data_IF_697505251838
#
_entry.id   IF_697505251838
#
_cell.length_a   1.000
_cell.length_b   1.000
_cell.length_c   1.000
_cell.angle_alpha   90.00
_cell.angle_beta   90.00
_cell.angle_gamma   90.00
#
_symmetry.space_group_name_H-M   'P 1'
#
loop_
_entity.id
_entity.type
_entity.pdbx_description
1 polymer ?
#
# COMPACT_ATOMS: atom_id res chain seq x y z
N UNK A 1 8.04 -36.35 -64.11
CA UNK A 1 9.16 -35.50 -64.68
C UNK A 1 9.48 -34.22 -63.47
N UNK A 2 10.01 -34.19 -62.39
CA UNK A 2 11.68 -34.41 -62.36
C UNK A 2 12.21 -33.48 -62.11
N UNK A 3 12.63 -32.96 -60.98
CA UNK A 3 14.65 -32.11 -60.91
C UNK A 3 14.20 -31.14 -60.13
N UNK A 4 14.52 -31.17 -58.83
CA UNK A 4 15.64 -30.92 -58.51
C UNK A 4 16.21 -29.55 -57.82
N UNK A 5 16.34 -29.23 -56.59
CA UNK A 5 17.39 -28.84 -55.85
C UNK A 5 18.35 -27.42 -56.23
N UNK A 6 18.93 -26.67 -55.71
CA UNK A 6 19.57 -26.50 -54.22
C UNK A 6 19.26 -25.51 -53.69
N UNK A 7 19.76 -25.91 -52.29
CA UNK A 7 20.46 -24.61 -50.93
C UNK A 7 21.33 -23.77 -51.27
N UNK A 8 21.80 -23.21 -50.35
CA UNK A 8 22.52 -23.14 -49.09
C UNK A 8 21.97 -22.73 -47.61
N UNK A 9 21.89 -23.86 -46.84
CA UNK A 9 23.42 -23.61 -45.81
C UNK A 9 23.31 -22.35 -44.80
N UNK A 10 23.18 -23.02 -43.48
CA UNK A 10 23.74 -21.86 -42.36
C UNK A 10 23.94 -23.39 -41.47
N UNK A 11 24.79 -23.24 -40.76
CA UNK A 11 25.44 -24.16 -40.12
C UNK A 11 25.37 -23.56 -38.64
N UNK A 12 24.63 -24.60 -37.50
CA UNK A 12 25.31 -24.45 -35.99
C UNK A 12 23.83 -25.44 -35.13
N UNK A 13 25.05 -26.55 -34.99
CA UNK A 13 24.59 -27.21 -33.11
C UNK A 13 25.80 -26.75 -32.45
N UNK A 14 25.58 -26.54 -31.09
CA UNK A 14 25.74 -27.87 -30.34
C UNK A 14 24.48 -27.88 -29.63
N UNK A 15 23.39 -29.18 -29.49
CA UNK A 15 23.02 -29.98 -28.49
C UNK A 15 23.77 -29.87 -27.23
N UNK A 16 22.45 -29.13 -26.21
CA UNK A 16 22.46 -28.90 -25.10
C UNK A 16 21.89 -30.34 -24.50
N UNK A 17 22.29 -31.23 -24.00
CA UNK A 17 21.98 -31.89 -23.00
C UNK A 17 22.73 -32.24 -21.83
N UNK A 18 21.79 -32.03 -21.07
CA UNK A 18 22.17 -32.30 -19.87
C UNK A 18 21.24 -33.65 -19.14
N UNK A 19 21.07 -34.37 -18.62
CA UNK A 19 21.43 -35.64 -17.99
C UNK A 19 20.38 -35.42 -16.78
N UNK A 20 19.26 -36.36 -17.10
CA UNK A 20 18.67 -36.92 -15.58
C UNK A 20 19.57 -37.28 -14.70
N UNK A 21 19.09 -36.65 -13.46
CA UNK A 21 19.22 -37.76 -11.79
C UNK A 21 18.32 -36.93 -10.99
N UNK A 22 17.66 -37.67 -10.94
CA UNK A 22 16.32 -37.77 -9.53
C UNK A 22 16.48 -36.94 -8.70
N UNK A 23 15.08 -36.61 -7.97
CA UNK A 23 14.80 -36.11 -6.93
C UNK A 23 14.88 -36.80 -5.65
N UNK A 24 15.84 -36.94 -4.45
CA UNK A 24 16.11 -37.36 -3.67
C UNK A 24 15.57 -36.58 -2.85
N UNK A 25 14.59 -37.01 -2.32
CA UNK A 25 13.82 -36.36 -1.05
C UNK A 25 15.35 -36.79 0.18
N UNK A 26 15.38 -35.95 0.96
CA UNK A 26 16.08 -35.62 2.38
C UNK A 26 15.53 -34.66 3.08
N UNK A 27 14.24 -34.49 4.15
CA UNK A 27 14.20 -33.73 4.64
C UNK A 27 15.17 -34.43 5.73
N UNK A 28 16.45 -33.42 6.00
CA UNK A 28 17.11 -33.24 7.74
C UNK A 28 16.68 -32.50 8.03
N UNK A 29 15.87 -32.15 9.48
CA UNK A 29 15.62 -31.43 10.71
C UNK A 29 16.93 -31.45 10.95
N UNK A 30 17.80 -30.35 10.64
CA UNK A 30 18.68 -29.60 11.14
C UNK A 30 18.12 -28.89 13.04
N UNK A 31 18.12 -29.56 13.92
CA UNK A 31 17.73 -29.15 15.15
C UNK A 31 19.09 -28.32 15.63
N UNK A 32 18.86 -27.01 16.12
CA UNK A 32 20.36 -26.59 16.32
C UNK A 32 20.31 -27.01 17.25
N UNK A 33 21.96 -27.08 16.67
CA UNK A 33 22.79 -27.78 17.38
C UNK A 33 23.33 -26.69 18.56
N UNK A 34 22.85 -26.83 19.98
CA UNK A 34 23.43 -26.00 20.74
C UNK A 34 24.66 -26.10 20.91
N UNK A 35 25.41 -25.65 20.22
CA UNK A 35 27.25 -25.73 20.10
C UNK A 35 27.39 -25.35 21.66
N UNK A 36 28.06 -26.77 22.56
CA UNK A 36 28.63 -27.00 23.59
C UNK A 36 29.84 -26.70 23.64
N UNK A 37 30.40 -25.96 22.40
CA UNK A 37 31.63 -25.49 22.74
C UNK A 37 32.20 -24.48 24.02
N UNK A 38 33.24 -25.25 24.63
CA UNK A 38 33.31 -24.21 25.33
C UNK A 38 33.86 -22.36 25.45
N UNK A 39 34.51 -22.34 24.38
CA UNK A 39 34.51 -21.10 23.94
C UNK A 39 33.10 -20.40 23.62
N UNK A 40 32.40 -21.35 23.38
CA UNK A 40 30.79 -20.77 22.63
C UNK A 40 30.37 -20.19 23.83
N UNK A 41 30.37 -20.84 25.24
CA UNK A 41 30.12 -20.32 26.30
C UNK A 41 30.58 -19.43 26.74
N UNK A 42 31.78 -19.41 27.03
CA UNK A 42 32.55 -18.04 27.05
C UNK A 42 32.36 -16.84 26.28
N UNK A 43 32.06 -17.01 25.10
CA UNK A 43 31.32 -15.78 24.47
C UNK A 43 29.76 -15.42 24.83
N UNK A 44 29.06 -16.23 25.00
CA UNK A 44 27.88 -16.12 25.15
C UNK A 44 27.74 -15.66 26.99
N UNK A 45 28.73 -15.93 27.58
CA UNK A 45 28.84 -15.21 29.32
C UNK A 45 29.18 -13.54 28.61
N UNK A 46 30.30 -13.40 27.96
CA UNK A 46 31.02 -12.36 27.69
C UNK A 46 29.83 -11.32 27.10
N UNK A 47 29.08 -11.82 25.99
CA UNK A 47 28.13 -11.03 25.56
C UNK A 47 26.89 -10.97 26.12
N UNK A 48 26.19 -11.68 27.63
CA UNK A 48 25.47 -11.31 28.02
C UNK A 48 26.44 -10.08 29.46
N UNK A 49 27.07 -10.50 29.80
CA UNK A 49 28.02 -9.30 30.54
C UNK A 49 27.85 -8.15 29.90
N UNK A 50 28.14 -7.52 28.72
CA UNK A 50 28.36 -6.33 27.64
C UNK A 50 26.99 -6.16 28.44
N UNK A 51 26.02 -6.61 27.67
CA UNK A 51 24.43 -6.46 27.58
C UNK A 51 24.00 -6.51 29.02
N UNK A 52 24.16 -7.01 29.84
CA UNK A 52 23.33 -6.63 31.57
C UNK A 52 24.66 -5.51 32.38
N UNK A 53 25.52 -4.86 31.26
CA UNK A 53 26.08 -3.71 32.10
C UNK A 53 25.20 -2.56 32.82
N UNK A 54 25.61 -2.06 33.78
CA UNK A 54 24.87 -1.16 34.40
C UNK A 54 24.80 0.10 33.14
N UNK A 55 25.70 0.14 32.46
CA UNK A 55 25.71 1.45 31.71
C UNK A 55 25.05 1.30 30.21
N UNK A 56 24.49 -0.23 29.94
CA UNK A 56 24.29 -0.49 28.89
C UNK A 56 22.35 -0.33 29.03
N UNK A 57 22.15 -0.78 30.37
CA UNK A 57 21.09 -0.85 30.78
C UNK A 57 20.20 0.93 31.35
N UNK A 58 21.35 1.60 31.41
CA UNK A 58 21.34 3.33 31.35
C UNK A 58 21.11 3.80 30.00
N UNK A 59 21.89 3.11 29.39
CA UNK A 59 21.46 3.72 27.67
C UNK A 59 20.20 3.03 26.75
N UNK A 60 19.90 1.74 27.57
CA UNK A 60 18.59 1.45 26.76
C UNK A 60 17.43 2.44 27.48
N UNK A 61 17.53 2.87 29.05
CA UNK A 61 16.36 3.22 29.76
C UNK A 61 16.33 4.80 29.30
N UNK A 62 17.91 5.50 28.91
CA UNK A 62 17.67 6.92 27.60
C UNK A 62 17.11 6.67 26.22
N UNK A 63 17.22 5.85 25.84
CA UNK A 63 16.62 5.30 24.41
C UNK A 63 15.72 5.32 24.68
N UNK A 64 14.68 4.50 25.22
CA UNK A 64 13.69 4.66 26.14
C UNK A 64 12.61 5.71 25.97
N UNK A 65 13.23 6.37 26.75
CA UNK A 65 13.01 8.52 27.57
C UNK A 65 12.76 9.00 25.96
N UNK A 66 13.78 9.16 24.81
CA UNK A 66 13.92 9.66 23.62
C UNK A 66 13.14 8.79 22.65
N UNK A 67 12.40 7.69 22.88
CA UNK A 67 11.83 7.30 22.07
C UNK A 67 10.18 7.89 22.43
N UNK A 68 10.03 7.48 23.76
CA UNK A 68 9.11 8.17 24.71
C UNK A 68 8.94 9.65 24.06
N UNK A 69 9.95 10.25 24.28
CA UNK A 69 9.44 12.24 23.56
C UNK A 69 8.99 12.13 22.23
N UNK A 70 9.90 11.16 21.51
CA UNK A 70 9.36 11.25 20.35
C UNK A 70 7.61 10.88 19.89
N UNK A 71 7.58 9.40 20.78
CA UNK A 71 6.31 9.22 20.89
C UNK A 71 5.49 9.91 21.74
N UNK A 72 5.51 10.68 22.08
CA UNK A 72 5.03 12.02 23.21
C UNK A 72 4.87 13.12 22.44
N UNK A 73 5.29 13.70 21.61
CA UNK A 73 4.76 14.61 20.03
C UNK A 73 4.25 13.97 19.13
N UNK A 74 4.51 12.66 18.51
CA UNK A 74 3.69 11.48 18.23
C UNK A 74 2.89 11.10 19.44
N UNK A 75 2.07 11.46 19.45
CA UNK A 75 0.66 10.81 20.05
C UNK A 75 0.69 9.72 18.86
N UNK A 76 0.60 8.52 19.42
CA UNK A 76 -0.39 7.69 18.21
C UNK A 76 -1.61 8.62 18.50
N UNK A 77 -1.63 9.56 17.22
CA UNK A 77 -2.78 9.61 16.38
C UNK A 77 -3.11 7.97 15.91
N UNK A 78 -3.85 8.20 17.07
CA UNK A 78 -5.03 6.96 16.82
C UNK A 78 -5.48 7.37 15.70
N UNK A 79 -5.58 6.65 14.57
CA UNK A 79 -6.59 6.75 12.63
C UNK A 79 -7.62 7.62 13.02
N UNK A 80 -7.25 8.81 13.27
CA UNK A 80 -8.36 9.81 13.51
C UNK A 80 -8.10 10.86 12.62
N UNK A 81 -6.85 11.08 12.02
CA UNK A 81 -7.27 11.03 10.52
C UNK A 81 -7.64 10.29 9.50
N UNK A 82 -7.96 8.94 9.94
CA UNK A 82 -8.28 8.21 8.94
C UNK A 82 -9.40 7.20 8.99
N UNK A 83 -10.20 8.11 10.37
CA UNK A 83 -11.47 7.69 10.59
C UNK A 83 -12.90 8.55 10.22
N UNK A 84 -12.29 9.12 9.40
CA UNK A 84 -13.62 10.45 8.66
C UNK A 84 -13.66 9.62 7.72
N UNK A 85 -12.59 8.74 6.69
CA UNK A 85 -13.10 8.35 5.43
C UNK A 85 -13.97 7.16 5.25
N UNK A 86 -14.58 6.96 5.98
CA UNK A 86 -16.56 6.29 5.93
C UNK A 86 -17.24 7.05 5.86
N UNK A 87 -17.35 8.31 6.55
CA UNK A 87 -18.09 9.39 6.33
C UNK A 87 -19.25 8.89 5.23
N UNK A 88 -20.37 7.64 5.16
CA UNK A 88 -20.65 7.36 3.75
C UNK A 88 -21.24 8.77 3.06
N UNK A 89 -20.74 8.94 1.84
CA UNK A 89 -21.16 9.89 0.99
C UNK A 89 -22.73 10.17 0.47
N UNK A 90 -23.42 10.38 1.51
CA UNK A 90 -25.22 10.73 1.35
C UNK A 90 -24.90 11.72 0.55
N UNK A 91 -24.39 12.74 -0.19
CA UNK A 91 -24.06 13.69 -1.07
C UNK A 91 -24.30 12.10 -2.75
N UNK A 92 -24.86 12.39 -3.34
CA UNK A 92 -24.61 12.33 -4.84
C UNK A 92 -23.62 12.72 -5.57
N UNK A 93 -22.28 13.63 -4.38
CA UNK A 93 -21.29 14.20 -5.20
C UNK A 93 -20.14 13.03 -5.00
N UNK A 94 -18.96 12.87 -6.07
CA UNK A 94 -17.65 12.14 -5.78
C UNK A 94 -17.01 12.89 -4.41
N UNK A 95 -16.37 12.20 -4.05
CA UNK A 95 -15.82 11.89 -2.68
C UNK A 95 -14.93 13.44 -2.55
N UNK A 96 -13.90 13.06 -3.98
CA UNK A 96 -12.80 14.20 -3.81
C UNK A 96 -13.57 15.18 -4.00
N UNK A 97 -14.48 15.58 -5.15
CA UNK A 97 -15.11 16.58 -5.15
C UNK A 97 -15.79 17.46 -3.91
N UNK A 98 -16.37 16.49 -3.07
CA UNK A 98 -17.21 17.18 -2.08
C UNK A 98 -15.71 17.41 -0.74
N UNK A 99 -15.06 16.89 -0.78
CA UNK A 99 -13.70 17.15 0.17
C UNK A 99 -13.24 18.37 -0.61
N UNK A 100 -12.68 18.26 -1.74
CA UNK A 100 -11.82 19.59 -2.01
C UNK A 100 -13.05 20.87 -1.95
N UNK A 101 -14.25 21.01 -2.01
CA UNK A 101 -15.34 22.26 -1.96
C UNK A 101 -15.42 22.32 -0.57
N UNK A 102 -15.47 20.94 0.36
CA UNK A 102 -15.67 21.35 2.13
C UNK A 102 -14.11 22.00 2.54
N UNK A 103 -13.13 21.48 1.82
CA UNK A 103 -11.44 22.37 2.22
C UNK A 103 -11.49 23.80 1.68
N UNK A 104 -12.28 24.06 0.75
CA UNK A 104 -11.96 25.82 0.25
C UNK A 104 -13.02 26.63 0.43
N UNK A 105 -14.11 25.87 1.18
CA UNK A 105 -14.91 26.89 1.52
C UNK A 105 -15.70 26.77 2.78
N UNK A 106 -14.77 25.92 3.73
CA UNK A 106 -14.95 25.94 5.12
C UNK A 106 -16.39 25.56 5.45
N UNK A 107 -17.22 25.24 4.87
CA UNK A 107 -18.74 24.75 4.68
C UNK A 107 -18.97 23.52 4.40
N UNK A 108 -19.59 22.56 5.42
CA UNK A 108 -20.14 21.19 5.07
C UNK A 108 -21.21 20.91 3.61
N UNK A 109 -21.10 20.02 2.70
CA UNK A 109 -21.57 19.65 1.83
C UNK A 109 -22.50 18.44 1.97
N UNK A 110 -22.65 17.68 3.59
CA UNK A 110 -23.23 16.76 3.65
C UNK A 110 -25.05 16.90 3.19
N UNK A 111 -25.58 18.04 3.19
CA UNK A 111 -26.81 18.28 3.04
C UNK A 111 -27.10 18.66 1.29
N UNK A 112 -25.86 18.61 0.61
CA UNK A 112 -26.07 18.70 -1.18
C UNK A 112 -26.50 17.44 -1.49
N UNK A 113 -27.71 17.73 -2.37
CA UNK A 113 -28.30 16.45 -3.37
C UNK A 113 -27.81 16.75 -4.90
N UNK A 114 -27.23 15.52 -5.32
CA UNK A 114 -26.99 15.97 -6.80
C UNK A 114 -27.75 15.00 -7.41
N UNK A 115 -28.74 15.22 -8.42
CA UNK A 115 -29.74 14.65 -9.30
C UNK A 115 -28.97 14.61 -11.21
N UNK A 116 -28.41 13.41 -10.93
CA UNK A 116 -27.53 13.38 -12.27
C UNK A 116 -29.15 12.84 -13.35
N UNK A 117 -28.35 13.07 -14.64
CA UNK A 117 -29.26 13.24 -15.60
C UNK A 117 -31.21 13.77 -15.73
N UNK A 118 -30.76 14.88 -14.81
CA UNK A 118 -31.52 15.70 -14.97
C UNK A 118 -32.03 16.29 -16.01
N UNK A 119 -33.53 16.42 -16.56
CA UNK A 119 -33.85 17.08 -17.64
C UNK A 119 -34.52 18.87 -17.36
N UNK A 120 -34.25 18.80 -16.01
CA UNK A 120 -34.89 20.21 -15.92
C UNK A 120 -33.51 21.35 -16.00
N UNK A 121 -32.37 21.03 -16.51
CA UNK A 121 -31.26 22.46 -16.79
C UNK A 121 -31.86 22.42 -18.09
N UNK A 122 -32.12 21.54 -18.90
CA UNK A 122 -32.56 21.95 -20.35
C UNK A 122 -33.76 22.99 -20.42
N UNK A 123 -34.41 22.94 -19.50
CA UNK A 123 -35.79 23.69 -19.30
C UNK A 123 -34.87 25.61 -19.13
N UNK A 124 -33.96 25.81 -18.28
CA UNK A 124 -33.75 26.86 -18.51
C UNK A 124 -32.29 26.96 -19.75
N UNK A 125 -32.22 26.13 -20.74
CA UNK A 125 -30.97 26.41 -21.95
C UNK A 125 -29.42 26.03 -20.70
N UNK A 126 -29.35 25.41 -19.58
CA UNK A 126 -28.05 25.13 -19.03
C UNK A 126 -27.41 23.66 -18.94
N UNK A 127 -26.59 23.64 -18.77
CA UNK A 127 -26.10 22.45 -18.87
C UNK A 127 -26.42 21.68 -17.38
N UNK A 128 -26.40 22.20 -16.17
CA UNK A 128 -26.60 22.36 -15.10
C UNK A 128 -27.12 23.21 -14.43
N UNK A 129 -28.04 23.27 -12.98
CA UNK A 129 -27.96 24.64 -12.04
C UNK A 129 -27.95 24.04 -10.51
N UNK A 130 -27.98 24.83 -9.85
CA UNK A 130 -28.58 24.45 -8.55
C UNK A 130 -29.37 25.62 -7.73
N UNK A 131 -30.47 24.78 -6.81
CA UNK A 131 -31.16 25.56 -6.20
C UNK A 131 -31.31 25.13 -5.12
N UNK A 132 -30.80 26.13 -3.77
CA UNK A 132 -30.45 25.48 -2.60
C UNK A 132 -29.20 24.57 -2.28
N UNK A 133 -29.91 23.47 -1.64
CA UNK A 133 -29.01 22.06 -1.28
C UNK A 133 -29.16 21.25 -2.54
N UNK A 134 -30.24 21.40 -3.72
CA UNK A 134 -29.88 20.53 -4.55
C UNK A 134 -29.69 20.86 -6.47
N UNK A 135 -28.69 19.85 -6.42
CA UNK A 135 -27.86 20.19 -7.94
C UNK A 135 -28.46 19.58 -8.89
N UNK A 136 -29.35 19.49 -10.08
CA UNK A 136 -29.41 19.26 -10.69
C UNK A 136 -28.60 19.27 -12.12
N UNK A 137 -28.05 18.03 -13.10
CA UNK A 137 -26.55 17.74 -13.60
C UNK A 137 -27.80 17.15 -15.06
N UNK A 138 -27.46 17.58 -16.04
CA UNK A 138 -28.10 17.33 -17.57
C UNK A 138 -27.59 16.49 -17.77
N UNK A 139 -28.24 15.23 -18.37
CA UNK A 139 -27.36 14.03 -19.25
C UNK A 139 -26.05 14.19 -19.95
N UNK A 140 -25.54 13.37 -19.28
CA UNK A 140 -24.00 13.40 -19.98
C UNK A 140 -23.07 14.30 -19.60
N UNK A 141 -23.30 15.24 -18.44
CA UNK A 141 -22.67 16.00 -17.87
C UNK A 141 -21.98 15.86 -16.75
N UNK A 142 -22.17 14.47 -16.43
CA UNK A 142 -21.57 13.34 -14.96
C UNK A 142 -20.10 13.55 -15.40
N UNK A 143 -19.30 13.39 -17.00
CA UNK A 143 -18.16 13.19 -17.10
C UNK A 143 -17.36 14.40 -16.47
N UNK A 144 -18.06 15.69 -15.78
CA UNK A 144 -17.31 16.97 -16.06
C UNK A 144 -16.78 17.19 -14.07
N UNK A 145 -17.63 16.02 -13.36
CA UNK A 145 -17.26 15.47 -12.27
C UNK A 145 -16.04 15.03 -11.70
N UNK A 146 -14.97 15.52 -11.16
CA UNK A 146 -13.53 14.96 -10.66
C UNK A 146 -13.65 13.53 -9.68
#
# INVERSE_FOLDING_TARGET
MAKTTPAPEAKAEPNFSPLQRRGETVGRAQKPQKDNRPEAAVQRKLHAAANNSPRVKQLQAIQRMANRAVAGKTAPIQKEATAKATLANHTALPDTLKSGIENLSGHSMDDVKVHYNSAQPAQLNAHAYAQGTDIHLGPGQEKHLP
#
